data_IF_608608162380
#
_entry.id   IF_608608162380
#
_cell.length_a   1.000
_cell.length_b   1.000
_cell.length_c   1.000
_cell.angle_alpha   90.00
_cell.angle_beta   90.00
_cell.angle_gamma   90.00
#
_symmetry.space_group_name_H-M   'P 1'
#
loop_
_entity.id
_entity.type
_entity.pdbx_description
1 polymer ?
#
# COMPACT_ATOMS: atom_id res chain seq x y z
N UNK A 1 59.39 0.50 -8.00
CA UNK A 1 58.90 -1.08 -8.22
C UNK A 1 58.38 -1.74 -7.41
N UNK A 2 56.58 -1.82 -7.14
CA UNK A 2 55.89 -2.91 -6.86
C UNK A 2 54.48 -2.72 -7.45
N UNK A 3 54.43 -2.95 -8.36
CA UNK A 3 53.18 -3.27 -9.43
C UNK A 3 52.20 -4.00 -8.48
N UNK A 4 51.25 -3.02 -8.28
CA UNK A 4 50.05 -3.86 -8.14
C UNK A 4 48.94 -3.40 -8.86
N UNK A 5 48.98 -4.81 -10.04
CA UNK A 5 48.24 -5.55 -10.90
C UNK A 5 47.60 -5.79 -9.99
N UNK A 6 45.81 -5.69 -10.56
CA UNK A 6 44.64 -6.12 -9.23
C UNK A 6 43.25 -5.55 -9.27
N UNK A 7 43.21 -6.49 -11.08
CA UNK A 7 42.02 -6.83 -11.78
C UNK A 7 40.88 -5.47 -11.76
N UNK A 8 40.56 -4.79 -12.72
CA UNK A 8 39.64 -4.08 -13.33
C UNK A 8 38.49 -5.55 -13.75
N UNK A 9 37.25 -5.69 -12.56
CA UNK A 9 36.39 -6.49 -12.92
C UNK A 9 35.63 -5.37 -14.15
N UNK A 10 35.82 -5.72 -15.29
CA UNK A 10 34.48 -4.58 -16.21
C UNK A 10 33.14 -5.64 -16.22
N UNK A 11 32.23 -5.33 -15.15
CA UNK A 11 31.00 -5.98 -15.63
C UNK A 11 30.09 -5.48 -16.40
N UNK A 12 30.43 -5.56 -17.81
CA UNK A 12 29.28 -5.39 -18.54
C UNK A 12 28.78 -7.02 -19.59
N UNK A 13 27.72 -7.10 -18.39
CA UNK A 13 26.47 -7.57 -19.16
C UNK A 13 25.33 -7.47 -18.24
N UNK A 14 24.52 -6.96 -18.57
CA UNK A 14 22.97 -6.62 -18.02
C UNK A 14 22.18 -7.91 -17.28
N UNK A 15 22.60 -8.88 -18.02
CA UNK A 15 21.48 -10.13 -17.97
C UNK A 15 22.57 -11.20 -17.55
N UNK A 16 22.11 -11.99 -16.27
CA UNK A 16 22.75 -13.42 -15.93
C UNK A 16 23.52 -13.46 -14.41
N UNK A 17 23.25 -12.51 -13.65
CA UNK A 17 23.78 -12.61 -12.25
C UNK A 17 22.61 -13.04 -11.37
N UNK A 18 21.47 -13.55 -11.65
CA UNK A 18 20.42 -13.97 -10.70
C UNK A 18 21.08 -15.55 -9.60
N UNK A 19 21.10 -14.85 -8.20
CA UNK A 19 21.65 -16.68 -7.38
C UNK A 19 20.79 -17.50 -7.54
N UNK A 20 21.47 -18.75 -7.06
CA UNK A 20 19.82 -20.02 -7.43
C UNK A 20 19.33 -19.90 -6.73
N UNK A 21 18.96 -18.53 -5.54
CA UNK A 21 17.65 -18.22 -4.60
C UNK A 21 16.82 -18.08 -5.11
N UNK A 22 17.51 -16.70 -5.79
CA UNK A 22 16.54 -15.58 -7.13
C UNK A 22 15.68 -16.65 -8.30
N UNK A 23 16.97 -17.65 -8.77
CA UNK A 23 16.49 -18.26 -9.93
C UNK A 23 14.90 -19.37 -9.56
N UNK A 24 15.19 -19.49 -8.37
CA UNK A 24 14.14 -20.58 -8.08
C UNK A 24 12.79 -20.01 -7.14
N UNK A 25 13.17 -18.28 -6.94
CA UNK A 25 11.92 -17.59 -6.69
C UNK A 25 11.10 -17.33 -8.33
N UNK A 26 11.67 -16.95 -8.79
CA UNK A 26 11.21 -16.96 -10.20
C UNK A 26 10.18 -18.15 -10.85
N UNK A 27 11.01 -19.12 -10.53
CA UNK A 27 10.51 -19.98 -11.54
C UNK A 27 8.87 -20.37 -10.88
N UNK A 28 8.44 -20.06 -9.11
CA UNK A 28 7.48 -20.25 -8.55
C UNK A 28 6.74 -19.49 -9.22
N UNK A 29 7.15 -17.90 -10.13
CA UNK A 29 6.03 -16.78 -10.71
C UNK A 29 5.35 -17.64 -11.85
N UNK A 30 5.89 -18.84 -12.24
CA UNK A 30 5.29 -19.32 -13.86
C UNK A 30 4.43 -20.51 -13.58
N UNK A 31 3.21 -19.79 -13.23
CA UNK A 31 1.78 -20.68 -13.71
C UNK A 31 1.50 -22.13 -12.91
N UNK A 32 2.48 -22.16 -11.95
CA UNK A 32 1.73 -23.61 -10.69
C UNK A 32 0.76 -23.23 -9.86
N UNK A 33 -0.23 -24.16 -10.44
CA UNK A 33 -1.19 -24.25 -9.21
C UNK A 33 -1.07 -24.84 -7.73
N UNK A 34 -0.72 -24.17 -6.49
CA UNK A 34 0.39 -24.31 -5.57
C UNK A 34 -0.80 -25.24 -4.65
N UNK A 35 -2.30 -26.26 -5.27
CA UNK A 35 -2.31 -26.83 -4.55
C UNK A 35 -1.53 -28.10 -3.97
N UNK A 36 -0.79 -28.75 -4.38
CA UNK A 36 -0.36 -30.52 -4.12
C UNK A 36 0.95 -30.24 -4.01
N UNK A 37 1.27 -29.31 -2.85
CA UNK A 37 2.95 -29.51 -2.98
C UNK A 37 3.60 -28.83 -1.52
N UNK A 38 2.72 -28.59 -0.51
CA UNK A 38 2.13 -27.88 0.59
C UNK A 38 2.96 -28.22 1.44
N UNK A 39 3.72 -29.22 1.83
CA UNK A 39 4.55 -29.38 3.14
C UNK A 39 5.85 -29.67 3.06
N UNK A 40 6.24 -30.76 1.97
CA UNK A 40 7.39 -30.78 2.08
C UNK A 40 8.11 -29.35 1.48
N UNK A 41 7.97 -28.34 0.88
CA UNK A 41 8.46 -26.87 0.61
C UNK A 41 8.87 -26.36 1.34
N UNK A 42 7.70 -26.13 2.18
CA UNK A 42 7.67 -24.44 2.87
C UNK A 42 8.77 -24.27 3.55
N UNK A 43 9.89 -25.01 4.71
CA UNK A 43 10.99 -25.14 5.06
C UNK A 43 12.30 -24.77 4.19
N UNK A 44 12.45 -25.42 2.72
CA UNK A 44 13.13 -24.80 1.55
C UNK A 44 12.86 -23.60 1.27
N UNK A 45 11.64 -23.04 0.47
CA UNK A 45 10.82 -21.75 0.65
C UNK A 45 11.62 -20.64 1.55
N UNK A 46 11.26 -21.01 2.70
CA UNK A 46 11.11 -20.09 4.22
C UNK A 46 13.00 -19.77 4.11
N UNK A 47 13.95 -21.00 4.13
CA UNK A 47 14.98 -20.88 3.53
C UNK A 47 15.99 -19.74 2.64
N UNK A 48 15.31 -20.16 1.28
CA UNK A 48 15.55 -19.54 0.42
C UNK A 48 14.65 -18.08 0.29
N UNK A 49 14.03 -17.51 1.04
CA UNK A 49 13.23 -16.31 0.95
C UNK A 49 15.02 -15.45 1.96
N UNK A 50 14.98 -16.20 3.33
CA UNK A 50 16.09 -15.56 4.22
C UNK A 50 17.78 -15.38 2.96
N UNK A 51 17.82 -16.52 2.19
CA UNK A 51 19.07 -16.33 1.30
C UNK A 51 18.98 -14.81 0.40
N UNK A 52 17.96 -14.84 0.29
CA UNK A 52 17.77 -13.42 -0.39
C UNK A 52 17.38 -12.55 0.25
N UNK A 53 16.91 -12.29 1.59
CA UNK A 53 16.99 -11.08 2.31
C UNK A 53 18.66 -10.96 2.71
N UNK A 54 19.75 -12.04 3.03
CA UNK A 54 20.78 -12.00 3.25
C UNK A 54 21.76 -11.30 2.73
N UNK A 55 21.46 -12.05 1.27
CA UNK A 55 22.33 -11.34 -0.13
C UNK A 55 21.76 -10.17 -0.32
N UNK A 56 20.45 -9.44 -0.41
CA UNK A 56 20.22 -8.14 -0.91
C UNK A 56 20.96 -7.21 0.47
N UNK A 57 20.88 -7.82 1.88
CA UNK A 57 21.32 -6.56 2.43
C UNK A 57 23.20 -6.82 2.34
N UNK A 58 23.11 -7.80 2.41
CA UNK A 58 25.20 -7.82 1.96
C UNK A 58 25.54 -7.05 0.28
N UNK A 59 24.74 -6.74 -0.50
CA UNK A 59 24.55 -6.34 -1.61
C UNK A 59 24.78 -4.67 -1.81
N UNK A 60 23.63 -4.58 -0.69
CA UNK A 60 23.16 -3.10 0.13
C UNK A 60 24.20 -2.55 0.42
N UNK A 61 25.10 -3.31 1.33
CA UNK A 61 26.39 -2.89 2.47
C UNK A 61 27.57 -2.65 1.48
N UNK A 62 27.95 -3.41 0.33
CA UNK A 62 28.46 -3.16 -0.61
C UNK A 62 28.60 -1.79 -1.53
N UNK A 63 27.33 -1.60 -1.81
CA UNK A 63 27.00 -0.24 -2.97
C UNK A 63 26.58 0.79 -2.79
N UNK A 64 26.02 0.76 -0.97
CA UNK A 64 25.29 1.80 -0.73
C UNK A 64 23.44 1.39 -0.52
N UNK A 65 23.07 1.50 -1.62
CA UNK A 65 21.73 1.45 -2.87
C UNK A 65 21.32 0.26 -2.93
N UNK A 66 20.80 -0.68 -3.61
CA UNK A 66 20.01 -1.86 -4.52
C UNK A 66 19.02 -1.16 -4.98
N UNK A 67 18.92 -1.71 -6.37
CA UNK A 67 18.26 -1.07 -7.55
C UNK A 67 17.07 -2.40 -8.13
N UNK A 68 17.23 -3.64 -7.62
CA UNK A 68 16.94 -4.83 -7.60
C UNK A 68 16.29 -5.29 -6.84
N UNK A 69 15.13 -5.04 -6.49
CA UNK A 69 13.90 -5.41 -5.57
C UNK A 69 12.74 -6.34 -5.58
N UNK A 70 13.15 -6.77 -7.49
CA UNK A 70 11.82 -7.63 -8.04
C UNK A 70 11.85 -9.13 -6.91
N UNK A 71 13.18 -9.56 -6.13
CA UNK A 71 13.18 -10.53 -5.51
C UNK A 71 12.92 -10.45 -4.11
N UNK A 72 12.95 -9.79 -3.44
CA UNK A 72 12.38 -8.87 -2.39
C UNK A 72 10.91 -8.77 -2.68
N UNK A 73 10.42 -8.09 -3.46
CA UNK A 73 8.52 -8.18 -3.30
C UNK A 73 8.05 -9.81 -3.74
N UNK A 74 8.83 -10.68 -4.79
CA UNK A 74 8.62 -12.27 -4.93
C UNK A 74 8.73 -12.56 -3.11
N UNK A 75 9.63 -12.10 -2.38
CA UNK A 75 9.65 -13.53 -1.51
C UNK A 75 8.80 -12.62 -0.53
N UNK A 76 8.06 -11.60 -0.11
CA UNK A 76 7.03 -11.24 0.35
C UNK A 76 6.13 -11.82 -0.02
N UNK A 77 5.46 -12.27 -1.22
CA UNK A 77 4.38 -12.85 -1.77
C UNK A 77 4.25 -14.15 -1.40
N UNK A 78 5.37 -14.62 -1.44
CA UNK A 78 5.52 -16.58 -0.87
C UNK A 78 5.52 -16.39 0.50
N UNK A 79 5.54 -15.48 1.55
CA UNK A 79 5.20 -15.13 2.56
C UNK A 79 3.74 -15.37 2.57
N UNK A 80 2.70 -14.77 1.83
CA UNK A 80 1.05 -14.93 1.98
C UNK A 80 0.52 -15.74 1.48
N UNK A 81 1.32 -16.49 0.12
CA UNK A 81 1.23 -17.60 -0.37
C UNK A 81 1.30 -19.09 0.33
N UNK A 82 2.17 -18.99 1.06
CA UNK A 82 2.88 -20.18 1.92
C UNK A 82 2.32 -19.90 3.31
N UNK A 83 1.64 -18.64 3.99
CA UNK A 83 1.07 -18.83 5.38
C UNK A 83 2.55 -18.56 5.99
N UNK A 84 3.72 -17.88 5.84
CA UNK A 84 4.92 -17.98 6.73
C UNK A 84 4.38 -16.97 7.52
N UNK A 85 4.42 -17.54 8.94
CA UNK A 85 4.00 -17.10 10.09
C UNK A 85 5.11 -16.70 11.04
N UNK A 86 6.12 -16.77 10.15
CA UNK A 86 7.90 -16.24 10.46
C UNK A 86 7.52 -15.00 11.16
N UNK A 87 7.07 -14.04 12.16
CA UNK A 87 7.27 -13.18 12.96
C UNK A 87 8.28 -11.85 11.77
N UNK A 88 9.04 -12.40 12.10
CA UNK A 88 10.32 -11.77 11.28
C UNK A 88 10.57 -11.35 9.83
N UNK A 89 10.25 -12.36 9.49
CA UNK A 89 10.69 -13.07 7.36
C UNK A 89 10.23 -11.84 6.82
N UNK A 90 8.83 -11.68 7.18
CA UNK A 90 7.79 -10.58 6.37
C UNK A 90 8.27 -8.86 6.79
N UNK A 91 8.35 -8.78 7.84
CA UNK A 91 8.75 -7.36 8.46
C UNK A 91 10.54 -7.10 7.86
N UNK A 92 11.79 -8.57 8.36
CA UNK A 92 12.65 -8.29 7.67
C UNK A 92 13.14 -7.89 6.16
N UNK A 93 12.24 -8.28 5.32
CA UNK A 93 11.38 -8.21 3.79
C UNK A 93 11.30 -6.57 3.66
N UNK A 94 10.60 -6.38 4.51
CA UNK A 94 9.45 -4.53 4.51
C UNK A 94 11.01 -3.98 4.61
N UNK A 95 11.56 -3.93 5.83
CA UNK A 95 12.45 -2.63 6.08
C UNK A 95 13.45 -2.78 5.33
N UNK A 96 14.03 -4.11 4.77
CA UNK A 96 15.12 -3.93 3.82
C UNK A 96 14.81 -3.27 2.17
N UNK A 97 13.59 -3.30 1.97
CA UNK A 97 12.38 -2.50 1.20
C UNK A 97 12.67 -0.68 1.71
N UNK A 98 11.99 -0.59 2.65
CA UNK A 98 11.86 0.49 3.21
C UNK A 98 13.59 1.46 2.84
N UNK A 99 14.54 0.75 3.53
CA UNK A 99 15.97 1.35 3.73
C UNK A 99 16.74 1.56 2.41
N UNK A 100 16.03 0.54 1.17
CA UNK A 100 17.11 1.28 -0.37
C UNK A 100 16.18 2.08 -0.56
N UNK A 101 14.61 2.36 -0.76
CA UNK A 101 13.64 3.56 -1.69
C UNK A 101 13.92 4.58 -0.49
N UNK A 102 14.06 4.47 0.73
CA UNK A 102 14.04 5.79 1.35
C UNK A 102 12.29 6.07 1.88
N UNK A 103 11.33 5.48 1.49
CA UNK A 103 9.96 6.00 1.20
C UNK A 103 8.50 5.03 1.58
N UNK A 104 7.37 5.23 1.94
CA UNK A 104 6.37 4.55 2.25
C UNK A 104 6.09 3.86 0.86
N UNK A 105 6.10 4.81 -0.18
CA UNK A 105 5.50 5.21 -1.19
C UNK A 105 5.62 3.75 -2.42
N UNK A 106 6.33 3.08 -2.27
CA UNK A 106 7.02 1.90 -2.77
C UNK A 106 6.41 0.95 -2.50
N UNK A 107 6.80 1.03 -0.78
CA UNK A 107 5.52 -0.01 -0.01
C UNK A 107 4.30 -0.06 0.07
N UNK A 108 3.64 0.53 0.18
CA UNK A 108 1.95 1.24 -0.31
C UNK A 108 1.46 0.80 -2.11
N UNK A 109 2.98 0.95 -2.56
CA UNK A 109 2.21 1.17 -4.17
C UNK A 109 2.21 -0.51 -4.56
N UNK A 110 3.31 -1.05 -4.07
CA UNK A 110 3.04 -2.65 -3.95
C UNK A 110 1.73 -3.33 -3.26
N UNK A 111 1.59 -2.91 -1.67
CA UNK A 111 0.26 -3.25 -1.47
C UNK A 111 -1.52 -3.16 -1.67
N UNK A 112 -1.23 -1.81 -2.47
CA UNK A 112 -2.30 -1.32 -3.15
C UNK A 112 -2.47 -1.69 -4.30
N UNK A 113 -3.76 -1.89 -4.30
CA UNK A 113 -4.19 -2.54 -6.14
C UNK A 113 -4.03 -1.28 -7.03
N UNK A 114 -3.50 -1.79 -8.59
CA UNK A 114 -2.84 -1.18 -8.96
C UNK A 114 -4.07 0.15 -9.82
N UNK A 115 -5.49 -0.49 -10.08
CA UNK A 115 -6.29 0.51 -9.97
C UNK A 115 -6.59 1.55 -8.96
N UNK A 116 -6.71 1.58 -7.65
CA UNK A 116 -6.64 2.33 -6.40
C UNK A 116 -5.02 3.52 -7.15
N UNK A 117 -4.13 3.08 -7.19
CA UNK A 117 -2.74 3.24 -7.60
C UNK A 117 -2.68 4.20 -8.63
N UNK A 118 -3.33 3.81 -9.88
CA UNK A 118 -3.07 4.24 -11.00
C UNK A 118 -3.80 5.74 -11.83
N UNK A 119 -4.73 6.36 -10.71
CA UNK A 119 -4.85 7.63 -10.15
C UNK A 119 -3.92 8.30 -10.26
N UNK A 120 -3.00 7.83 -9.37
CA UNK A 120 -1.16 8.34 -9.05
C UNK A 120 0.11 8.17 -10.60
N UNK A 121 -0.24 8.92 -11.52
CA UNK A 121 0.42 8.87 -12.91
C UNK A 121 2.01 8.56 -12.55
N UNK A 122 2.44 8.51 -11.69
CA UNK A 122 3.99 8.11 -11.21
C UNK A 122 4.85 6.75 -11.07
N UNK A 123 3.60 5.98 -10.48
CA UNK A 123 4.08 5.18 -9.70
C UNK A 123 4.36 3.80 -10.61
N UNK A 124 6.06 3.49 -10.82
CA UNK A 124 6.30 2.72 -11.02
C UNK A 124 5.79 0.87 -10.70
N UNK A 125 4.47 0.80 -11.39
CA UNK A 125 3.87 -0.73 -11.12
C UNK A 125 4.77 -2.29 -11.22
N UNK A 126 5.42 -2.29 -9.55
CA UNK A 126 5.09 -3.53 -8.60
C UNK A 126 3.97 -4.07 -8.70
N UNK A 127 2.95 -3.88 -8.53
CA UNK A 127 1.79 -4.33 -8.34
C UNK A 127 1.34 -5.86 -8.85
N UNK A 128 1.96 -5.84 -10.32
CA UNK A 128 1.53 -7.32 -11.14
C UNK A 128 2.94 -8.33 -10.16
N UNK A 129 3.80 -8.04 -9.55
CA UNK A 129 4.83 -8.90 -8.98
C UNK A 129 3.63 -10.09 -8.30
N UNK A 130 3.12 -8.63 -7.28
CA UNK A 130 2.39 -8.98 -5.86
C UNK A 130 1.60 -9.84 -6.10
N UNK A 131 0.81 -9.56 -7.71
CA UNK A 131 -0.92 -10.29 -8.07
C UNK A 131 -0.30 -10.25 -9.60
N UNK A 132 0.23 -11.20 -10.10
CA UNK A 132 -0.18 -11.59 -11.56
C UNK A 132 -1.33 -11.85 -11.93
N UNK A 133 -1.88 -11.45 -12.12
CA UNK A 133 -3.53 -11.84 -13.00
C UNK A 133 -4.35 -10.72 -12.78
N UNK A 134 -4.20 -9.21 -12.15
CA UNK A 134 -4.99 -8.24 -12.21
C UNK A 134 -6.21 -7.95 -13.02
N UNK A 135 -6.49 -8.67 -14.27
CA UNK A 135 -7.19 -8.21 -14.76
C UNK A 135 -8.87 -9.11 -14.58
N UNK A 136 -8.80 -9.80 -14.13
CA UNK A 136 -9.77 -10.32 -13.80
C UNK A 136 -10.48 -10.45 -12.41
N UNK A 137 -12.01 -10.26 -12.31
CA UNK A 137 -12.95 -9.57 -11.12
C UNK A 137 -12.29 -10.91 -10.12
N UNK A 138 -11.87 -12.19 -10.71
CA UNK A 138 -12.59 -12.98 -9.60
C UNK A 138 -11.27 -13.37 -8.53
N UNK A 139 -9.98 -12.36 -8.05
CA UNK A 139 -9.47 -12.51 -7.62
C UNK A 139 -9.35 -11.65 -6.31
N UNK A 140 -10.13 -11.04 -6.74
CA UNK A 140 -10.70 -9.70 -6.09
C UNK A 140 -10.80 -9.64 -3.94
N UNK A 141 -11.21 -10.97 -3.44
CA UNK A 141 -10.57 -11.51 -2.12
C UNK A 141 -9.78 -12.20 -1.55
N UNK A 142 -8.93 -12.43 -2.57
CA UNK A 142 -7.77 -12.33 -2.25
C UNK A 142 -6.71 -11.31 -2.32
N UNK A 143 -6.57 -10.28 -3.10
CA UNK A 143 -6.06 -9.17 -2.94
C UNK A 143 -6.48 -8.58 -1.46
N UNK A 144 -7.51 -8.74 -0.85
CA UNK A 144 -8.10 -8.31 0.14
C UNK A 144 -7.49 -8.55 1.23
N UNK A 145 -7.65 -10.37 1.41
CA UNK A 145 -6.56 -11.12 2.21
C UNK A 145 -5.08 -10.72 2.22
N UNK A 146 -4.36 -10.86 1.10
CA UNK A 146 -2.92 -10.06 1.36
C UNK A 146 -2.93 -9.32 1.54
N UNK A 147 -3.50 -7.78 1.00
CA UNK A 147 -3.17 -6.48 1.50
C UNK A 147 -3.20 -6.30 3.11
N UNK A 148 -4.46 -7.22 3.83
CA UNK A 148 -4.41 -7.50 5.31
C UNK A 148 -3.51 -8.21 5.74
N UNK A 149 -3.03 -9.12 5.32
CA UNK A 149 -1.53 -9.92 5.95
C UNK A 149 -0.21 -8.60 5.80
N UNK A 150 -0.27 -8.27 4.56
CA UNK A 150 0.95 -6.96 4.58
C UNK A 150 0.80 -6.14 5.67
N UNK A 151 -0.34 -5.70 5.22
CA UNK A 151 -0.90 -4.11 6.34
C UNK A 151 -0.46 -4.70 8.01
N UNK A 152 -0.80 -5.35 8.19
CA UNK A 152 -0.82 -6.23 9.60
C UNK A 152 1.01 -6.03 9.75
N UNK A 153 1.62 -6.67 8.75
CA UNK A 153 3.02 -6.59 8.44
C UNK A 153 3.71 -5.62 9.34
N UNK A 154 3.30 -4.18 7.98
CA UNK A 154 3.59 -3.08 8.40
C UNK A 154 3.47 -2.35 9.88
N UNK A 155 2.38 -2.57 9.99
CA UNK A 155 1.89 -2.17 11.30
C UNK A 155 2.56 -2.38 12.48
N UNK A 156 3.42 -3.82 12.12
CA UNK A 156 3.59 -4.62 13.47
C UNK A 156 5.32 -4.27 13.74
N UNK A 157 5.76 -3.47 12.36
CA UNK A 157 7.29 -2.94 11.37
C UNK A 157 7.33 -1.33 12.41
N UNK A 158 6.18 -0.99 12.51
CA UNK A 158 6.18 0.80 12.72
C UNK A 158 7.20 1.51 13.15
N UNK A 159 7.65 1.03 14.13
CA UNK A 159 8.90 1.81 15.01
C UNK A 159 10.21 1.34 14.40
N UNK A 160 10.31 0.50 13.08
CA UNK A 160 11.32 0.63 12.16
C UNK A 160 11.52 1.06 10.81
N UNK A 161 10.21 1.93 10.72
CA UNK A 161 9.75 2.31 9.04
C UNK A 161 9.86 4.23 9.52
N UNK A 162 9.63 4.38 10.33
CA UNK A 162 9.14 5.55 11.09
C UNK A 162 10.10 6.31 11.99
N UNK A 163 10.40 7.74 11.82
CA UNK A 163 10.80 8.24 12.84
C UNK A 163 10.17 9.09 13.58
N UNK A 164 8.95 8.40 13.95
CA UNK A 164 7.86 9.33 14.80
C UNK A 164 7.16 10.01 14.69
N UNK A 165 7.33 10.97 13.61
CA UNK A 165 6.41 12.13 13.00
C UNK A 165 5.20 12.11 13.20
N UNK A 166 4.81 10.82 12.41
CA UNK A 166 3.15 10.95 11.45
C UNK A 166 3.01 9.46 11.77
N UNK A 167 1.93 8.82 11.44
CA UNK A 167 1.62 7.33 11.28
C UNK A 167 1.50 7.37 10.23
N UNK A 168 2.10 5.80 9.98
CA UNK A 168 2.55 5.21 8.73
C UNK A 168 1.37 5.00 7.40
N UNK A 169 0.25 4.73 7.98
CA UNK A 169 -0.67 4.96 7.41
C UNK A 169 -1.46 6.53 6.82
N UNK A 170 -1.24 7.46 8.03
CA UNK A 170 -1.93 8.78 7.63
C UNK A 170 -0.91 9.59 6.65
N UNK A 171 0.55 8.71 6.16
CA UNK A 171 1.70 9.49 5.60
C UNK A 171 1.41 9.76 4.13
N UNK A 172 1.31 11.31 3.76
CA UNK A 172 1.40 11.30 1.91
C UNK A 172 2.06 10.20 1.38
N UNK A 173 1.99 9.98 0.36
CA UNK A 173 2.99 9.50 -0.45
C UNK A 173 3.76 10.61 -1.23
N UNK A 174 5.05 10.79 -0.92
CA UNK A 174 6.15 11.41 -1.90
C UNK A 174 5.90 12.23 -3.09
N UNK A 175 5.51 10.67 -3.95
CA UNK A 175 5.09 11.10 -5.63
C UNK A 175 4.00 12.33 -5.37
N UNK A 176 3.34 11.80 -4.41
CA UNK A 176 1.83 13.44 -4.62
C UNK A 176 1.24 13.50 -3.21
N UNK A 177 1.40 14.60 -1.91
CA UNK A 177 1.32 15.12 -1.02
C UNK A 177 -0.13 14.87 -1.33
N UNK A 178 -0.82 14.95 -2.30
CA UNK A 178 -2.49 15.24 -2.40
C UNK A 178 -3.29 13.50 -1.49
N UNK A 179 -2.51 12.46 -1.64
CA UNK A 179 -2.84 11.04 -1.30
C UNK A 179 -1.93 10.30 -0.49
N UNK A 180 -2.74 10.29 0.95
CA UNK A 180 -2.13 8.92 1.55
C UNK A 180 -3.03 7.56 1.46
N UNK A 181 -2.63 6.15 1.71
CA UNK A 181 -3.33 4.74 1.62
C UNK A 181 -5.13 5.05 1.32
N UNK A 182 -5.27 5.62 2.34
CA UNK A 182 -6.68 5.50 3.09
C UNK A 182 -7.53 6.52 1.92
N UNK A 183 -7.11 7.66 1.75
CA UNK A 183 -7.59 8.72 1.00
C UNK A 183 -7.53 8.16 -0.74
N UNK A 184 -6.53 7.40 -1.08
CA UNK A 184 -6.47 7.14 -2.23
C UNK A 184 -7.71 5.45 -2.47
N UNK A 185 -7.61 5.17 -1.73
CA UNK A 185 -8.69 4.03 -1.82
C UNK A 185 -10.03 4.52 -1.40
N UNK A 186 -10.12 5.60 -0.98
CA UNK A 186 -11.41 6.63 -0.88
C UNK A 186 -12.13 6.98 -1.98
N UNK A 187 -10.95 7.48 -2.74
CA UNK A 187 -11.06 8.45 -4.13
C UNK A 187 -11.43 7.77 -4.82
N UNK A 188 -11.03 6.09 -5.07
CA UNK A 188 -11.23 5.26 -5.91
C UNK A 188 -12.03 4.25 -5.62
N UNK A 189 -13.21 4.53 -4.34
CA UNK A 189 -14.33 3.59 -3.86
C UNK A 189 -14.08 2.83 -3.95
N UNK A 190 -12.92 2.08 -2.93
CA UNK A 190 -13.02 0.78 -2.69
C UNK A 190 -13.08 0.60 -1.32
N UNK A 191 -14.45 -0.01 -1.51
CA UNK A 191 -14.66 0.09 0.57
C UNK A 191 -14.03 -1.27 1.15
N UNK A 192 -13.68 -1.91 0.60
CA UNK A 192 -13.05 -3.33 1.76
C UNK A 192 -11.85 -2.82 1.68
N UNK A 193 -10.76 -2.05 1.22
CA UNK A 193 -10.22 -1.20 1.37
C UNK A 193 -9.63 -0.38 2.55
N UNK A 194 -10.63 0.07 2.27
CA UNK A 194 -11.26 1.95 2.78
C UNK A 194 -11.18 1.28 4.57
N UNK A 195 -11.99 0.28 4.64
CA UNK A 195 -12.69 -0.74 6.16
C UNK A 195 -10.91 -0.95 6.51
N UNK A 196 -10.27 -1.70 5.77
CA UNK A 196 -8.95 -2.77 6.12
C UNK A 196 -8.15 -1.13 7.06
N UNK A 197 -8.04 -0.36 6.14
CA UNK A 197 -7.13 0.61 6.35
C UNK A 197 -7.60 1.41 7.52
N UNK A 198 -8.56 1.69 7.94
CA UNK A 198 -9.59 1.80 9.22
C UNK A 198 -9.27 0.85 10.47
N UNK A 199 -9.48 0.23 10.19
CA UNK A 199 -9.15 -1.11 11.20
C UNK A 199 -8.09 -1.29 11.48
N UNK A 200 -6.82 -0.57 10.70
CA UNK A 200 -5.54 -0.54 11.41
C UNK A 200 -4.99 0.57 12.22
N UNK A 201 -5.94 1.68 11.89
CA UNK A 201 -6.20 2.62 12.91
C UNK A 201 -5.84 4.59 11.70
N UNK A 202 -6.03 4.05 10.84
CA UNK A 202 -5.45 5.32 9.56
C UNK A 202 -6.67 6.05 10.05
N UNK A 203 -6.19 7.34 9.98
CA UNK A 203 -7.11 8.74 10.59
C UNK A 203 -7.79 9.00 9.19
N UNK A 204 -9.12 9.05 9.52
CA UNK A 204 -10.57 9.23 8.54
C UNK A 204 -10.30 10.91 8.58
N UNK A 205 -9.83 11.60 9.08
CA UNK A 205 -10.02 13.17 9.07
C UNK A 205 -8.54 13.60 9.20
N UNK A 206 -7.46 12.97 8.58
CA UNK A 206 -6.22 13.44 8.13
C UNK A 206 -6.35 14.01 6.61
N UNK A 207 -6.16 15.31 6.99
CA UNK A 207 -5.99 16.49 5.81
C UNK A 207 -4.78 16.29 5.16
N UNK A 208 -4.87 16.27 3.76
CA UNK A 208 -3.51 16.38 2.78
C UNK A 208 -3.14 17.62 2.27
N UNK A 209 -2.20 18.12 1.57
CA UNK A 209 -1.47 19.08 1.15
C UNK A 209 -1.13 20.45 1.92
N UNK A 210 -0.65 21.07 1.35
CA UNK A 210 -0.65 22.73 1.55
C UNK A 210 -1.93 23.10 2.16
N UNK A 211 -1.91 23.81 3.37
CA UNK A 211 -2.80 23.97 3.91
C UNK A 211 -3.96 23.43 4.08
N UNK A 212 -4.25 21.81 4.47
CA UNK A 212 -4.62 20.69 4.68
C UNK A 212 -5.98 20.63 3.25
N UNK A 213 -5.68 21.39 2.19
CA UNK A 213 -7.02 21.33 1.35
C UNK A 213 -7.29 20.16 0.75
N UNK A 214 -7.05 19.16 0.89
CA UNK A 214 -7.41 17.64 0.75
C UNK A 214 -7.76 16.87 1.69
N UNK A 215 -9.48 16.90 1.74
CA UNK A 215 -9.98 16.12 2.77
C UNK A 215 -10.77 15.00 2.26
N UNK A 216 -10.55 13.77 2.55
CA UNK A 216 -10.54 12.41 2.26
C UNK A 216 -12.14 12.02 2.11
N UNK A 217 -12.82 12.53 3.13
CA UNK A 217 -14.21 12.79 3.32
C UNK A 217 -15.10 13.39 2.55
N UNK A 218 -14.80 14.86 2.91
CA UNK A 218 -15.09 15.66 1.54
C UNK A 218 -15.01 15.33 0.27
N UNK A 219 -13.86 14.54 -0.19
CA UNK A 219 -13.40 14.03 -1.47
C UNK A 219 -14.96 13.52 -1.91
N UNK A 220 -15.10 12.33 -0.62
CA UNK A 220 -16.19 11.56 -1.05
C UNK A 220 -17.65 11.83 -1.56
N UNK A 221 -17.93 12.85 -0.14
CA UNK A 221 -19.12 13.88 -0.76
C UNK A 221 -19.62 14.17 -1.75
N UNK A 222 -18.62 15.12 -2.88
CA UNK A 222 -18.33 15.60 -3.56
C UNK A 222 -18.63 15.27 -5.06
N UNK A 223 -17.89 13.57 -4.73
CA UNK A 223 -17.84 12.93 -5.33
C UNK A 223 -19.35 11.95 -5.54
N UNK A 224 -19.99 11.67 -4.36
CA UNK A 224 -21.56 11.92 -4.17
C UNK A 224 -22.63 12.59 -4.87
N UNK A 225 -22.10 14.06 -4.20
CA UNK A 225 -22.70 15.25 -4.72
C UNK A 225 -23.36 15.37 -6.09
N UNK A 226 -22.26 14.98 -6.87
CA UNK A 226 -22.17 15.41 -8.33
C UNK A 226 -23.16 13.96 -9.04
N UNK A 227 -23.43 12.95 -8.03
CA UNK A 227 -24.22 11.49 -8.61
C UNK A 227 -25.63 11.73 -7.61
N UNK A 228 -26.02 12.93 -7.51
CA UNK A 228 -27.20 13.06 -7.37
C UNK A 228 -27.93 12.88 -5.79
N UNK A 229 -27.09 12.43 -5.02
CA UNK A 229 -27.40 11.90 -3.83
C UNK A 229 -28.04 12.86 -2.96
N UNK A 230 -27.41 14.33 -3.00
CA UNK A 230 -27.89 14.93 -1.62
C UNK A 230 -28.67 16.35 -2.13
N UNK A 231 -28.81 16.39 -3.84
CA UNK A 231 -30.11 17.29 -3.94
C UNK A 231 -31.42 16.46 -4.30
N UNK A 232 -31.85 15.20 -3.59
CA UNK A 232 -32.99 14.75 -3.27
C UNK A 232 -32.72 14.78 -1.81
N UNK A 233 -34.12 15.77 -1.21
CA UNK A 233 -34.36 15.84 0.25
C UNK A 233 -34.75 14.08 0.70
N UNK A 234 -35.28 13.39 -0.02
CA UNK A 234 -35.41 12.04 0.28
C UNK A 234 -34.62 11.18 -0.30
N UNK A 235 -34.01 10.32 0.88
CA UNK A 235 -32.98 9.29 0.36
C UNK A 235 -33.50 7.81 0.69
N UNK A 236 -34.61 7.39 -0.58
CA UNK A 236 -35.14 6.46 -0.11
C UNK A 236 -34.70 5.51 -1.05
N UNK A 237 -35.46 4.53 -1.01
CA UNK A 237 -35.42 2.96 -1.28
C UNK A 237 -34.92 3.03 -2.67
N UNK A 238 -35.82 3.58 -3.80
CA UNK A 238 -35.74 3.93 -5.20
C UNK A 238 -34.31 4.94 -5.73
N UNK A 239 -34.05 5.48 -4.87
CA UNK A 239 -33.17 6.48 -5.26
C UNK A 239 -31.59 5.21 -4.65
N UNK A 240 -31.45 5.07 -3.89
CA UNK A 240 -30.30 3.62 -3.73
C UNK A 240 -30.00 2.70 -4.92
N UNK A 241 -31.29 2.04 -5.22
CA UNK A 241 -31.88 1.00 -6.50
C UNK A 241 -30.88 1.75 -7.46
N UNK A 242 -31.59 3.13 -7.79
CA UNK A 242 -30.96 4.13 -9.00
C UNK A 242 -30.06 3.86 -9.17
N UNK A 243 -28.96 4.06 -8.08
CA UNK A 243 -27.24 4.15 -8.13
C UNK A 243 -26.33 3.62 -8.61
N UNK A 244 -25.32 4.32 -9.66
CA UNK A 244 -24.77 3.60 -10.66
C UNK A 244 -23.94 2.44 -9.30
N UNK A 245 -23.33 1.42 -9.96
CA UNK A 245 -22.37 0.87 -9.20
C UNK A 245 -21.32 0.94 -8.23
N UNK A 246 -21.04 2.55 -9.01
CA UNK A 246 -19.93 3.65 -8.49
C UNK A 246 -20.25 4.30 -7.59
N UNK A 247 -21.73 4.54 -7.67
CA UNK A 247 -22.25 5.58 -6.28
C UNK A 247 -22.47 4.41 -5.29
N UNK A 248 -23.27 3.32 -5.38
CA UNK A 248 -23.16 2.28 -4.01
C UNK A 248 -22.22 2.27 -3.48
N UNK A 249 -20.54 1.83 -4.10
CA UNK A 249 -19.49 1.81 -3.55
C UNK A 249 -19.02 2.54 -2.91
N UNK A 250 -19.37 4.22 -3.58
CA UNK A 250 -19.15 5.27 -2.36
C UNK A 250 -19.87 6.00 -1.01
N UNK A 251 -21.22 4.91 -1.27
CA UNK A 251 -21.65 5.58 0.01
C UNK A 251 -21.58 4.31 0.87
N UNK A 252 -20.94 2.81 0.95
CA UNK A 252 -20.52 2.24 1.41
C UNK A 252 -18.86 2.48 2.25
N UNK A 253 -17.92 3.45 0.83
CA UNK A 253 -16.78 3.99 1.54
C UNK A 253 -17.46 5.06 3.25
N UNK A 254 -18.71 5.46 2.65
CA UNK A 254 -18.74 6.52 3.52
C UNK A 254 -19.42 6.13 4.80
N UNK A 255 -19.94 5.05 4.97
CA UNK A 255 -20.96 4.28 6.18
C UNK A 255 -19.52 4.19 6.95
N UNK A 256 -18.94 3.28 5.93
CA UNK A 256 -17.26 2.73 7.27
C UNK A 256 -16.89 4.10 7.39
N UNK A 257 -16.53 5.03 6.77
CA UNK A 257 -15.62 6.38 7.58
C UNK A 257 -16.52 6.85 8.20
N UNK A 258 -17.90 7.06 8.72
CA UNK A 258 -18.49 7.15 10.08
C UNK A 258 -18.57 6.32 11.09
N UNK A 259 -18.55 5.01 10.70
CA UNK A 259 -18.45 4.21 11.63
C UNK A 259 -16.88 4.02 12.13
N UNK A 260 -15.42 3.79 11.48
CA UNK A 260 -14.18 4.24 11.93
C UNK A 260 -14.62 5.47 12.14
N UNK A 261 -14.92 6.59 12.65
CA UNK A 261 -14.70 7.77 12.91
C UNK A 261 -15.43 7.76 14.46
N UNK A 262 -16.40 7.07 14.68
CA UNK A 262 -16.90 6.68 16.07
C UNK A 262 -15.80 6.11 16.73
N UNK A 263 -14.31 5.55 16.54
CA UNK A 263 -13.75 4.26 17.17
C UNK A 263 -12.02 5.65 17.08
N UNK A 264 -12.50 6.96 16.53
CA UNK A 264 -11.23 7.99 16.85
C UNK A 264 -11.35 8.42 18.46
N UNK A 265 -9.83 8.35 18.88
CA UNK A 265 -10.60 9.08 19.92
C UNK A 265 -9.95 10.65 19.66
N UNK A 266 -11.19 11.46 20.11
CA UNK A 266 -10.74 13.13 19.59
C UNK A 266 -9.36 13.29 20.73
N UNK A 267 -8.42 13.53 20.44
CA UNK A 267 -7.40 14.71 21.07
C UNK A 267 -8.19 15.85 21.18
N UNK A 268 -8.02 16.80 21.72
CA UNK A 268 -8.15 18.34 21.82
C UNK A 268 -7.14 19.41 20.89
N UNK A 269 -6.18 18.81 19.88
CA UNK A 269 -5.47 19.03 19.14
C UNK A 269 -6.52 18.71 17.32
N UNK A 270 -7.16 18.39 17.45
CA UNK A 270 -8.06 18.05 15.96
C UNK A 270 -9.13 18.83 16.01
N UNK A 271 -8.83 20.21 15.91
CA UNK A 271 -9.47 21.31 15.93
C UNK A 271 -10.42 21.08 14.07
N UNK A 272 -11.69 20.85 14.29
CA UNK A 272 -12.83 20.79 13.31
C UNK A 272 -12.89 22.61 13.44
N UNK A 273 -12.34 22.98 12.03
CA UNK A 273 -12.01 24.31 12.24
C UNK A 273 -13.77 25.02 10.87
N UNK A 274 -14.73 24.33 11.99
CA UNK A 274 -15.86 24.64 11.17
C UNK A 274 -15.65 26.48 10.97
N UNK A 275 -15.93 26.84 9.68
CA UNK A 275 -15.70 27.82 8.77
C UNK A 275 -16.70 28.92 9.02
N UNK A 276 -17.40 29.33 10.14
CA UNK A 276 -18.38 30.41 10.40
C UNK A 276 -17.98 31.59 9.28
N UNK A 277 -17.41 31.82 8.97
CA UNK A 277 -17.31 33.33 8.09
C UNK A 277 -18.87 33.90 7.99
N UNK A 278 -19.26 34.26 8.83
CA UNK A 278 -20.41 35.53 9.60
C UNK A 278 -20.00 36.39 8.32
N UNK A 279 -20.80 36.30 7.54
CA UNK A 279 -21.04 37.97 6.62
C UNK A 279 -21.32 38.59 7.83
N UNK A 280 -20.19 39.48 7.91
CA UNK A 280 -20.45 41.06 8.42
C UNK A 280 -19.62 41.96 7.36
N UNK A 281 -20.56 42.19 6.36
CA UNK A 281 -20.60 43.59 5.50
C UNK A 281 -21.03 44.60 5.94
N UNK A 282 -19.98 45.38 6.65
CA UNK A 282 -19.85 46.73 7.10
C UNK A 282 -20.84 47.77 6.27
N UNK A 283 -21.99 48.43 7.37
CA UNK A 283 -22.07 49.56 7.09
C UNK A 283 -21.44 50.31 7.43
N UNK A 284 -21.11 51.31 6.33
CA UNK A 284 -20.39 52.37 6.03
C UNK A 284 -20.69 53.04 4.32
#
# INVERSE_FOLDING_TARGET
>A
MKIFEGNKYSFTNKKDVQCPAEKFLYRQQLGNTLSDVMHNHKSDIVSKIREVANIHKYRRRLKGKCIEHESLYMSLRLCFEYEINEKELAQNLLQEMYICEGNLDTIFSILLPGHVIKTLSSVKRYTNLLYPGFMSKTMRKKIIESFNFYLRKVCETREKLTDGECDILDRPFEITELHNPLSAAAVCREPEMVEVLLRYGANPFFRLGEENRFDPFESLIKGLNSIFIFNNSNFNSETKDALTEEGRRGLVCLDTFLRGASSVSFDASTHINTSENGDESDKN
#
